data_IF_120758881213
#
_entry.id   IF_120758881213
#
_cell.length_a   1.000
_cell.length_b   1.000
_cell.length_c   1.000
_cell.angle_alpha   90.00
_cell.angle_beta   90.00
_cell.angle_gamma   90.00
#
_symmetry.space_group_name_H-M   'P 1'
#
loop_
_entity.id
_entity.type
_entity.pdbx_description
1 polymer ?
#
# COMPACT_ATOMS: atom_id res chain seq x y z
N UNK A 1 12.48 15.83 -12.39
CA UNK A 1 11.62 14.96 -11.06
C UNK A 1 10.96 13.92 -11.98
N UNK A 2 12.42 13.09 -11.27
CA UNK A 2 12.38 11.45 -11.54
C UNK A 2 11.35 10.23 -10.77
N UNK A 3 10.80 10.11 -11.46
CA UNK A 3 10.27 8.79 -10.95
C UNK A 3 11.18 7.35 -11.03
N UNK A 4 11.61 6.82 -9.90
CA UNK A 4 11.92 5.30 -10.75
C UNK A 4 11.18 4.15 -9.92
N UNK A 5 11.09 3.84 -11.17
CA UNK A 5 10.56 2.28 -11.02
C UNK A 5 11.51 1.14 -10.89
N UNK A 6 11.17 0.39 -10.25
CA UNK A 6 12.18 -0.91 -10.05
C UNK A 6 11.46 -1.98 -9.28
N UNK A 7 12.00 -3.49 -9.02
CA UNK A 7 11.31 -4.45 -8.71
C UNK A 7 12.39 -5.07 -7.63
N UNK A 8 12.10 -5.45 -6.33
CA UNK A 8 12.01 -5.90 -5.05
C UNK A 8 11.88 -7.11 -4.23
N UNK A 9 12.44 -7.91 -3.71
CA UNK A 9 11.44 -8.92 -2.55
C UNK A 9 12.02 -8.81 -1.66
N UNK A 10 10.49 -9.44 -0.52
CA UNK A 10 10.80 -8.45 0.56
C UNK A 10 9.63 -9.33 1.34
N UNK A 11 9.84 -8.90 2.86
CA UNK A 11 8.81 -9.73 3.73
C UNK A 11 8.07 -8.94 4.44
N UNK A 12 6.71 -8.44 4.49
CA UNK A 12 5.96 -7.56 5.28
C UNK A 12 6.60 -8.03 6.80
N UNK A 13 6.82 -6.81 7.40
CA UNK A 13 7.33 -7.46 8.86
C UNK A 13 6.02 -6.65 9.53
N UNK A 14 5.59 -5.97 9.45
CA UNK A 14 4.42 -4.25 10.33
C UNK A 14 3.84 -3.93 8.71
N UNK A 15 2.23 -4.20 9.42
CA UNK A 15 1.50 -3.20 8.65
C UNK A 15 1.01 -1.64 10.02
N UNK A 16 1.78 -0.83 9.31
CA UNK A 16 1.61 0.40 10.24
C UNK A 16 0.33 1.01 10.26
N UNK A 17 -0.32 0.71 11.30
CA UNK A 17 -1.68 1.39 11.73
C UNK A 17 -2.20 2.80 12.11
N UNK A 18 -1.39 3.21 12.41
CA UNK A 18 -1.50 4.61 13.25
C UNK A 18 -1.68 5.58 12.12
N UNK A 19 -1.66 5.36 11.09
CA UNK A 19 -2.29 5.89 9.41
C UNK A 19 -3.41 6.07 9.04
N UNK A 20 -4.09 4.93 10.00
CA UNK A 20 -5.44 3.99 9.41
C UNK A 20 -5.51 3.04 8.22
N UNK A 21 -5.95 2.55 7.29
CA UNK A 21 -5.83 1.29 6.44
C UNK A 21 -6.69 2.39 5.20
N UNK A 22 -7.41 3.70 5.10
CA UNK A 22 -8.89 3.62 4.26
C UNK A 22 -8.35 5.40 4.14
N UNK A 23 -8.76 5.97 3.38
CA UNK A 23 -9.05 6.74 2.78
C UNK A 23 -10.45 6.96 2.25
N UNK A 24 -10.93 8.61 2.53
CA UNK A 24 -11.99 8.54 1.79
C UNK A 24 -12.01 9.44 0.28
N UNK A 25 -12.42 7.75 -0.90
CA UNK A 25 -11.94 8.54 -1.98
C UNK A 25 -12.85 8.93 -3.16
N UNK A 26 -12.61 9.46 -4.04
CA UNK A 26 -13.51 9.92 -5.13
C UNK A 26 -14.17 8.50 -5.77
N UNK A 27 -15.44 8.24 -5.87
CA UNK A 27 -16.11 7.77 -6.61
C UNK A 27 -15.92 7.51 -8.13
N UNK A 28 -15.52 8.56 -8.72
CA UNK A 28 -15.08 8.67 -10.29
C UNK A 28 -13.71 8.96 -10.67
N UNK A 29 -12.51 9.76 -9.86
CA UNK A 29 -11.64 9.71 -10.33
C UNK A 29 -10.76 8.75 -9.15
N UNK A 30 -10.87 8.80 -8.04
CA UNK A 30 -10.70 7.42 -6.97
C UNK A 30 -9.66 8.05 -5.68
N UNK A 31 -9.02 9.68 -6.33
CA UNK A 31 -8.89 10.21 -5.64
C UNK A 31 -8.87 11.06 -4.08
N UNK A 32 -7.96 11.35 -3.31
CA UNK A 32 -8.74 11.88 -1.65
C UNK A 32 -9.79 12.88 -1.99
N UNK A 33 -10.91 13.00 -1.09
CA UNK A 33 -11.65 13.95 -1.12
C UNK A 33 -11.75 14.85 0.20
N UNK A 34 -11.74 15.27 0.00
CA UNK A 34 -11.50 17.23 1.10
C UNK A 34 -13.19 17.18 1.62
N UNK A 35 -12.81 16.95 3.41
CA UNK A 35 -14.49 16.98 3.81
C UNK A 35 -14.64 18.21 4.34
N UNK A 36 -15.94 18.84 3.78
CA UNK A 36 -16.59 20.47 4.41
C UNK A 36 -17.46 20.53 4.28
N UNK A 37 -18.15 20.74 5.43
CA UNK A 37 -19.45 20.76 6.01
C UNK A 37 -20.25 19.69 5.35
N UNK A 38 -19.92 18.67 5.56
CA UNK A 38 -20.76 17.48 5.26
C UNK A 38 -20.85 17.20 4.13
N UNK A 39 -20.23 17.84 3.11
CA UNK A 39 -19.64 17.38 1.68
C UNK A 39 -18.39 17.08 1.53
N UNK A 40 -18.15 16.52 0.10
CA UNK A 40 -17.13 16.02 0.08
C UNK A 40 -16.22 16.70 -1.19
N UNK A 41 -15.30 17.60 -2.00
CA UNK A 41 -14.88 18.02 -2.70
C UNK A 41 -13.78 17.19 -2.97
N UNK A 42 -14.23 17.16 -4.26
CA UNK A 42 -12.66 16.08 -5.18
C UNK A 42 -12.34 17.47 -5.86
N UNK A 43 -10.60 17.55 -5.33
CA UNK A 43 -10.12 19.07 -5.91
C UNK A 43 -9.31 18.40 -7.29
N UNK A 44 -9.87 17.50 -8.01
CA UNK A 44 -9.68 16.73 -9.34
C UNK A 44 -10.26 16.77 -10.06
N UNK A 45 -12.02 16.23 -9.84
CA UNK A 45 -12.78 16.66 -10.30
C UNK A 45 -13.77 18.18 -10.58
N UNK A 46 -13.01 19.00 -9.20
CA UNK A 46 -13.20 20.16 -9.49
C UNK A 46 -14.83 20.17 -8.60
N UNK A 47 -15.25 19.62 -8.21
CA UNK A 47 -16.86 19.13 -7.56
C UNK A 47 -17.23 18.73 -6.32
N UNK A 48 -18.16 18.82 -5.96
CA UNK A 48 -19.19 18.26 -4.38
C UNK A 48 -19.53 17.25 -4.95
N UNK A 49 -19.35 15.99 -3.86
CA UNK A 49 -20.12 15.15 -3.94
C UNK A 49 -20.95 14.78 -2.83
N UNK A 50 -22.27 14.44 -2.48
CA UNK A 50 -23.03 14.00 -1.11
C UNK A 50 -21.94 12.75 -0.56
N UNK A 51 -21.64 11.56 -0.97
CA UNK A 51 -20.86 10.90 -0.87
C UNK A 51 -19.53 10.38 -0.94
N UNK A 52 -18.45 9.37 -0.21
CA UNK A 52 -17.37 8.71 -0.89
C UNK A 52 -17.57 7.45 -0.82
N UNK A 53 -16.37 7.14 -1.19
CA UNK A 53 -15.76 5.76 -1.75
C UNK A 53 -14.48 5.45 -0.53
N UNK A 54 -14.83 4.47 0.49
CA UNK A 54 -13.71 3.75 1.23
C UNK A 54 -12.69 3.20 0.04
N UNK A 55 -11.34 3.87 0.05
CA UNK A 55 -10.23 3.23 -0.83
C UNK A 55 -9.44 2.75 0.31
N UNK A 56 -8.15 1.48 -0.07
CA UNK A 56 -7.29 1.12 0.81
C UNK A 56 -6.10 1.99 0.64
N UNK A 57 -5.74 2.03 1.90
CA UNK A 57 -4.15 3.00 2.03
C UNK A 57 -3.38 2.16 2.70
N UNK A 58 -2.60 1.25 3.12
CA UNK A 58 -2.25 0.87 3.67
C UNK A 58 -0.51 0.66 3.42
N UNK A 59 0.03 1.28 5.06
CA UNK A 59 1.27 1.30 5.02
C UNK A 59 1.83 0.27 5.25
N UNK A 60 2.99 -0.33 5.15
CA UNK A 60 3.61 -1.83 5.11
C UNK A 60 4.78 -1.39 5.54
N UNK A 61 5.69 -2.15 6.31
CA UNK A 61 7.31 -1.84 6.78
C UNK A 61 7.52 -3.29 6.04
N UNK A 62 8.68 -3.16 5.49
CA UNK A 62 8.99 -4.47 4.41
C UNK A 62 10.50 -4.69 4.31
N UNK A 63 11.03 -5.85 5.31
CA UNK A 63 12.77 -6.36 5.33
C UNK A 63 12.52 -6.87 4.28
N UNK A 64 13.93 -7.01 3.85
CA UNK A 64 15.15 -7.78 3.72
C UNK A 64 16.13 -8.18 4.08
N UNK A 65 16.98 -9.18 3.68
CA UNK A 65 18.30 -9.38 4.54
C UNK A 65 19.22 -8.19 4.49
N UNK A 66 19.10 -6.90 3.56
CA UNK A 66 20.13 -5.81 3.74
C UNK A 66 19.36 -4.70 4.62
N UNK A 67 18.17 -4.56 4.46
CA UNK A 67 17.37 -3.15 5.16
C UNK A 67 15.84 -3.49 4.85
N UNK A 68 15.60 -2.36 5.51
CA UNK A 68 14.08 -2.39 5.71
C UNK A 68 13.35 -1.06 4.94
N UNK A 69 11.90 -1.17 4.76
CA UNK A 69 11.84 0.22 4.08
C UNK A 69 10.31 0.04 3.87
N UNK A 70 9.86 1.62 3.87
CA UNK A 70 8.09 1.76 4.14
C UNK A 70 7.83 1.89 2.96
N UNK A 71 6.74 0.69 2.51
CA UNK A 71 5.66 1.32 1.36
C UNK A 71 4.14 1.07 1.28
N UNK A 72 3.60 2.08 0.26
CA UNK A 72 2.04 1.83 0.55
C UNK A 72 1.48 1.27 -0.39
N UNK A 73 0.77 0.81 0.04
CA UNK A 73 0.08 -0.30 -0.79
C UNK A 73 -1.19 0.33 -1.23
N UNK A 74 -1.91 0.88 -2.64
CA UNK A 74 -2.88 1.60 -2.59
C UNK A 74 -3.97 0.60 -2.90
N UNK A 75 -5.40 0.86 -3.06
CA UNK A 75 -6.56 0.02 -3.48
C UNK A 75 -6.96 -0.44 -4.30
N UNK A 76 -6.21 -0.57 -5.57
CA UNK A 76 -6.56 -1.60 -6.74
C UNK A 76 -5.41 -3.11 -6.19
N UNK A 77 -4.12 -2.96 -5.77
CA UNK A 77 -2.96 -3.98 -5.88
C UNK A 77 -3.75 -4.64 -4.40
N UNK A 78 -4.17 -3.80 -2.89
CA UNK A 78 -4.91 -4.17 -1.86
C UNK A 78 -5.83 -5.02 -2.13
N UNK A 79 -7.03 -4.64 -2.76
CA UNK A 79 -8.15 -5.06 -3.31
C UNK A 79 -8.31 -6.29 -3.79
N UNK A 80 -7.65 -6.42 -4.58
CA UNK A 80 -7.33 -7.08 -5.59
C UNK A 80 -6.59 -8.70 -4.58
N UNK A 81 -5.50 -8.32 -3.87
CA UNK A 81 -4.90 -9.22 -2.91
C UNK A 81 -5.65 -10.07 -2.04
N UNK A 82 -6.36 -9.38 -1.46
CA UNK A 82 -7.05 -9.15 -0.17
C UNK A 82 -8.26 -9.91 -0.82
N UNK A 83 -8.64 -9.91 -1.69
CA UNK A 83 -9.89 -10.36 -2.19
C UNK A 83 -11.36 -10.14 -2.20
N UNK A 84 -11.07 -8.22 -1.35
CA UNK A 84 -12.46 -7.48 -0.68
C UNK A 84 -12.26 -6.36 -0.66
N UNK A 85 -13.63 -5.84 -1.31
CA UNK A 85 -13.02 -4.00 -1.51
C UNK A 85 -12.81 -3.42 -0.17
N UNK A 86 -12.31 -2.07 0.09
CA UNK A 86 -12.31 -1.25 1.21
C UNK A 86 -13.29 -0.82 1.90
N UNK A 87 -14.89 -1.10 0.82
CA UNK A 87 -16.18 -0.67 1.50
C UNK A 87 -16.57 -1.48 2.33
N UNK A 88 -16.30 -3.12 1.62
CA UNK A 88 -16.97 -4.35 2.36
C UNK A 88 -16.45 -4.57 3.72
N UNK A 89 -14.46 -4.36 3.39
CA UNK A 89 -14.20 -4.55 5.19
C UNK A 89 -14.53 -4.01 6.13
N UNK A 90 -14.99 -2.43 5.64
CA UNK A 90 -15.14 -1.63 6.58
C UNK A 90 -16.64 -1.56 7.29
N UNK A 91 -17.29 -1.98 6.33
CA UNK A 91 -19.02 -2.68 6.38
C UNK A 91 -18.87 -3.75 7.64
N UNK A 92 -17.74 -4.73 6.95
CA UNK A 92 -17.86 -6.44 7.97
C UNK A 92 -17.20 -5.79 9.40
N UNK A 93 -15.91 -4.56 9.73
CA UNK A 93 -16.01 -4.24 10.70
C UNK A 93 -17.07 -3.64 11.42
N UNK A 94 -17.69 -2.40 11.10
CA UNK A 94 -18.56 -2.11 11.81
C UNK A 94 -19.85 -3.19 11.96
N UNK A 95 -19.68 -4.21 11.66
CA UNK A 95 -21.10 -5.11 11.76
C UNK A 95 -20.25 -6.12 12.87
N UNK A 96 -19.11 -6.38 13.06
CA UNK A 96 -18.19 -7.01 14.17
C UNK A 96 -17.73 -6.25 15.06
N UNK A 97 -18.48 -4.99 15.09
CA UNK A 97 -18.09 -4.17 16.59
C UNK A 97 -16.71 -3.90 16.58
N UNK A 98 -15.79 -3.87 15.39
CA UNK A 98 -14.06 -3.86 15.31
C UNK A 98 -14.04 -2.20 15.62
N UNK A 99 -13.20 -1.72 16.62
CA UNK A 99 -12.85 -0.57 16.74
C UNK A 99 -12.53 0.13 15.53
N UNK A 100 -12.83 1.49 15.09
CA UNK A 100 -12.42 2.12 14.01
C UNK A 100 -11.18 2.60 13.25
N UNK A 101 -10.18 2.21 14.53
CA UNK A 101 -8.34 2.54 14.21
C UNK A 101 -8.11 0.87 14.37
N UNK A 102 -8.47 0.11 14.83
CA UNK A 102 -7.53 -1.00 14.65
C UNK A 102 -7.82 -1.52 13.24
N UNK A 103 -6.62 -2.26 13.04
CA UNK A 103 -6.29 -3.12 11.88
C UNK A 103 -6.99 -4.41 12.08
N UNK A 104 -7.83 -4.38 10.31
CA UNK A 104 -8.88 -5.95 10.22
C UNK A 104 -7.82 -6.83 10.21
N UNK A 105 -8.21 -7.76 10.74
CA UNK A 105 -7.13 -9.44 10.49
C UNK A 105 -6.82 -9.40 9.74
N UNK A 106 -7.60 -9.17 8.22
CA UNK A 106 -7.61 -9.54 7.15
C UNK A 106 -6.32 -8.57 6.03
N UNK A 107 -6.01 -7.23 6.46
CA UNK A 107 -5.14 -6.62 6.24
C UNK A 107 -4.07 -7.71 7.30
N UNK A 108 -4.21 -7.83 8.64
CA UNK A 108 -3.06 -8.01 9.26
C UNK A 108 -2.50 -9.39 8.77
N UNK A 109 -2.96 -10.48 8.04
CA UNK A 109 -2.93 -11.53 7.14
C UNK A 109 -1.43 -11.28 6.49
N UNK A 110 -1.10 -10.37 6.28
CA UNK A 110 -0.19 -9.36 5.07
C UNK A 110 0.94 -9.77 5.86
N UNK A 111 1.26 -9.65 7.43
CA UNK A 111 2.60 -9.90 8.04
C UNK A 111 3.31 -11.23 7.82
N UNK A 112 4.29 -11.30 8.14
CA UNK A 112 5.39 -12.06 7.97
C UNK A 112 5.22 -12.83 6.26
N UNK A 113 4.37 -12.44 5.47
CA UNK A 113 4.45 -13.01 4.09
C UNK A 113 5.92 -12.22 2.79
N UNK A 114 6.39 -13.22 2.32
CA UNK A 114 7.20 -12.67 1.39
C UNK A 114 6.84 -12.33 -0.07
N UNK A 115 7.07 -11.33 -0.28
CA UNK A 115 6.64 -10.76 -2.12
C UNK A 115 7.78 -10.37 -2.84
N UNK A 116 7.49 -10.89 -4.14
CA UNK A 116 8.14 -9.44 -5.10
C UNK A 116 7.04 -8.06 -5.31
N UNK A 117 7.90 -7.24 -4.91
CA UNK A 117 7.40 -5.92 -5.60
C UNK A 117 7.28 -5.45 -6.60
N UNK A 118 6.68 -4.84 -7.61
CA UNK A 118 7.26 -3.76 -8.48
C UNK A 118 6.92 -2.63 -7.69
N UNK A 119 7.37 -1.39 -7.48
CA UNK A 119 7.22 -0.31 -6.47
C UNK A 119 7.77 0.77 -7.56
N UNK A 120 7.62 2.40 -7.10
CA UNK A 120 7.30 3.25 -7.90
C UNK A 120 8.62 3.88 -6.47
N UNK A 121 9.51 4.56 -6.44
CA UNK A 121 9.87 5.71 -5.92
C UNK A 121 9.25 7.10 -6.59
N UNK A 122 8.14 7.68 -5.22
CA UNK A 122 8.48 9.30 -5.61
C UNK A 122 8.89 10.65 -5.15
N UNK A 123 9.23 11.43 -5.33
CA UNK A 123 10.19 12.78 -4.72
C UNK A 123 8.53 13.06 -3.75
N UNK A 124 8.84 13.36 -2.44
CA UNK A 124 7.85 14.06 -1.82
C UNK A 124 8.19 16.12 -1.91
N UNK A 125 7.60 16.61 -1.15
CA UNK A 125 8.02 17.96 -0.90
C UNK A 125 8.99 17.81 -0.55
N UNK A 126 10.64 18.82 -1.23
CA UNK A 126 11.58 19.00 -0.35
C UNK A 126 11.87 19.13 0.70
N UNK A 127 10.80 19.79 1.65
CA UNK A 127 10.66 20.30 3.03
C UNK A 127 10.10 19.42 4.03
N UNK A 128 9.66 18.21 3.45
CA UNK A 128 9.37 17.13 4.32
C UNK A 128 9.88 16.56 4.97
N UNK A 129 9.66 15.74 5.60
CA UNK A 129 10.52 15.06 6.86
C UNK A 129 11.32 13.87 6.27
N UNK A 130 10.12 13.11 5.23
CA UNK A 130 10.43 11.73 5.13
C UNK A 130 10.37 12.66 3.02
N UNK A 131 11.27 12.97 2.48
CA UNK A 131 10.86 13.51 0.88
C UNK A 131 10.80 12.28 -0.21
N UNK A 132 10.49 10.95 0.12
CA UNK A 132 10.22 9.70 -0.16
C UNK A 132 9.28 8.93 0.01
N UNK A 133 8.48 8.61 -0.93
CA UNK A 133 7.29 7.70 -0.43
C UNK A 133 7.40 6.28 -1.57
N UNK A 134 7.42 5.49 -1.34
CA UNK A 134 7.94 4.16 -2.55
C UNK A 134 5.56 3.58 -2.28
N UNK A 135 5.75 3.45 -3.25
CA UNK A 135 4.53 3.15 -4.11
C UNK A 135 4.60 1.31 -4.69
N UNK A 136 3.60 0.59 -4.19
CA UNK A 136 3.70 -0.80 -4.55
C UNK A 136 2.71 -0.19 -5.72
N UNK A 137 3.18 -0.89 -6.80
CA UNK A 137 2.58 -0.85 -8.36
C UNK A 137 1.83 -2.00 -8.46
N UNK A 138 2.82 -3.34 -7.93
CA UNK A 138 2.61 -4.90 -8.12
C UNK A 138 2.73 -5.41 -6.77
N UNK A 139 2.24 -6.69 -6.52
CA UNK A 139 2.74 -7.32 -5.63
C UNK A 139 2.53 -8.61 -6.04
N UNK A 140 3.43 -9.74 -6.01
CA UNK A 140 3.23 -11.54 -5.83
C UNK A 140 3.64 -11.86 -4.77
N UNK A 141 3.08 -13.16 -3.82
CA UNK A 141 3.46 -14.57 -2.86
C UNK A 141 3.71 -15.25 -3.90
N UNK A 142 3.38 -15.69 -5.47
CA UNK A 142 3.55 -16.93 -5.88
C UNK A 142 4.93 -17.60 -5.77
N UNK A 143 5.19 -18.54 -5.07
CA UNK A 143 6.26 -19.44 -4.63
C UNK A 143 7.35 -19.29 -5.70
N UNK A 144 6.78 -20.19 -6.84
CA UNK A 144 7.46 -20.53 -8.53
C UNK A 144 8.18 -18.71 -8.45
N UNK A 145 7.42 -17.96 -8.94
CA UNK A 145 8.01 -16.60 -9.03
C UNK A 145 8.86 -15.94 -8.21
N UNK A 146 8.44 -16.04 -6.43
CA UNK A 146 9.52 -15.32 -5.69
C UNK A 146 10.93 -16.26 -5.61
N UNK A 147 10.50 -17.18 -5.86
CA UNK A 147 12.14 -18.72 -5.81
C UNK A 147 12.61 -18.17 -7.20
N UNK A 148 12.44 -18.42 -8.26
CA UNK A 148 13.25 -17.69 -9.56
C UNK A 148 13.44 -16.60 -8.99
N UNK A 149 13.19 -15.22 -8.78
CA UNK A 149 13.59 -14.08 -8.98
C UNK A 149 14.43 -14.09 -7.85
N UNK A 150 14.48 -14.62 -6.42
CA UNK A 150 15.40 -14.72 -5.39
C UNK A 150 16.69 -15.69 -6.15
N UNK A 151 16.43 -17.18 -6.99
CA UNK A 151 17.47 -17.31 -7.05
C UNK A 151 18.62 -16.62 -8.68
N UNK A 152 17.83 -15.65 -8.97
CA UNK A 152 18.34 -14.85 -9.71
C UNK A 152 19.37 -13.65 -9.40
N UNK A 153 18.51 -13.21 -8.59
CA UNK A 153 18.99 -12.48 -7.33
C UNK A 153 20.01 -12.62 -6.27
N UNK A 154 20.49 -14.01 -5.93
CA UNK A 154 21.24 -14.35 -5.33
C UNK A 154 22.56 -14.76 -6.23
N UNK A 155 22.34 -14.87 -7.32
CA UNK A 155 23.53 -15.44 -8.19
C UNK A 155 23.83 -14.40 -8.77
N UNK A 156 23.21 -13.04 -8.90
CA UNK A 156 23.87 -11.75 -9.17
C UNK A 156 24.59 -10.98 -8.20
N UNK A 157 24.75 -11.61 -6.97
CA UNK A 157 24.93 -11.32 -5.75
C UNK A 157 26.28 -11.93 -5.26
N UNK A 158 26.73 -13.07 -5.33
CA UNK A 158 27.95 -13.18 -5.47
C UNK A 158 29.14 -12.71 -6.42
N UNK A 159 28.69 -12.64 -7.46
CA UNK A 159 29.71 -12.34 -8.51
C UNK A 159 30.49 -10.66 -7.99
N UNK A 160 30.09 -10.17 -7.56
CA UNK A 160 30.68 -8.56 -7.31
C UNK A 160 31.52 -8.60 -5.78
N UNK A 161 31.46 -9.56 -5.19
CA UNK A 161 32.46 -10.04 -3.83
C UNK A 161 34.21 -10.54 -4.05
N UNK A 162 34.25 -9.49 -4.49
CA UNK A 162 35.99 -9.22 -4.83
C UNK A 162 36.57 -8.79 -3.33
#
# INVERSE_FOLDING_TARGET
MFDTVFVTAGTIKEVETEFGWRYKGCKKCRRGLKELDKKYFCPNCIRDYGFYEPRYIIHIRVIDHTDAGSFVLFDGEAAKFLGVSAKDLRQSCVTKGVEKNSCPEEINKLRDIKFIFKVQLKMRNLNSYEPYVIHVLRMTNENSLVSAFLDKYNSDTVIPSV
#
